data_IF_374475949710
#
_entry.id   IF_374475949710
#
_cell.length_a   1.000
_cell.length_b   1.000
_cell.length_c   1.000
_cell.angle_alpha   90.00
_cell.angle_beta   90.00
_cell.angle_gamma   90.00
#
_symmetry.space_group_name_H-M   'P 1'
#
loop_
_entity.id
_entity.type
_entity.pdbx_description
1 polymer ?
#
# COMPACT_ATOMS: atom_id res chain seq x y z
N UNK A 1 -17.45 -3.45 16.36
CA UNK A 1 -15.84 -2.85 16.99
C UNK A 1 -15.13 -4.13 16.20
N UNK A 2 -14.56 -4.62 15.23
CA UNK A 2 -13.32 -5.42 14.34
C UNK A 2 -12.12 -4.60 14.65
N UNK A 3 -11.48 -4.94 15.61
CA UNK A 3 -10.02 -4.11 15.50
C UNK A 3 -9.29 -5.34 14.55
N UNK A 4 -9.66 -4.65 13.34
CA UNK A 4 -8.02 -5.10 12.89
C UNK A 4 -6.73 -5.90 13.58
N UNK A 5 -6.29 -6.65 13.71
CA UNK A 5 -5.44 -7.49 14.52
C UNK A 5 -3.97 -6.62 13.89
N UNK A 6 -3.74 -5.41 14.61
CA UNK A 6 -2.22 -4.75 14.72
C UNK A 6 -1.30 -5.71 14.78
N UNK A 7 -1.01 -6.52 13.87
CA UNK A 7 -0.14 -7.89 14.00
C UNK A 7 1.14 -6.49 14.34
N UNK A 8 1.89 -7.02 15.45
CA UNK A 8 3.24 -6.17 15.97
C UNK A 8 4.29 -5.97 14.78
N UNK A 9 4.55 -4.89 14.45
CA UNK A 9 5.48 -4.88 12.77
C UNK A 9 6.22 -5.56 13.44
N UNK A 10 7.16 -6.45 12.38
CA UNK A 10 7.64 -8.10 12.22
C UNK A 10 8.11 -8.40 10.79
N UNK A 11 8.80 -9.41 11.06
CA UNK A 11 9.37 -9.90 9.68
C UNK A 11 8.16 -10.80 9.15
N UNK A 12 7.26 -11.04 9.72
CA UNK A 12 5.96 -11.57 9.30
C UNK A 12 4.88 -11.27 8.62
N UNK A 13 5.16 -9.24 8.79
CA UNK A 13 4.06 -8.49 8.52
C UNK A 13 3.77 -8.55 6.63
N UNK A 14 4.55 -8.94 6.03
CA UNK A 14 4.65 -9.22 4.33
C UNK A 14 3.15 -9.99 3.85
N UNK A 15 2.38 -9.30 3.61
CA UNK A 15 1.45 -10.62 2.61
C UNK A 15 1.08 -9.90 0.83
N UNK A 16 0.88 -10.82 0.35
CA UNK A 16 0.55 -10.30 -1.44
C UNK A 16 -0.69 -9.97 -1.14
N UNK A 17 -0.95 -8.61 -2.02
CA UNK A 17 -1.84 -7.89 -2.45
C UNK A 17 -2.73 -8.66 -3.29
N UNK A 18 -4.22 -9.22 -2.81
CA UNK A 18 -4.57 -10.11 -3.43
C UNK A 18 -6.40 -9.95 -3.79
N UNK A 19 -6.43 -10.23 -4.77
CA UNK A 19 -8.21 -10.03 -5.06
C UNK A 19 -8.81 -9.81 -3.99
N UNK A 20 -8.69 -10.67 -2.98
CA UNK A 20 -9.21 -10.93 -1.81
C UNK A 20 -8.97 -9.51 -1.04
N UNK A 21 -7.88 -9.08 -0.89
CA UNK A 21 -7.17 -7.90 0.04
C UNK A 21 -8.20 -7.03 -0.48
N UNK A 22 -8.32 -6.79 -1.79
CA UNK A 22 -9.17 -5.45 -2.56
C UNK A 22 -10.30 -4.99 -2.31
N UNK A 23 -10.90 -6.45 -2.01
CA UNK A 23 -12.56 -6.65 -1.88
C UNK A 23 -12.40 -6.66 -0.10
N UNK A 24 -11.77 -7.31 0.59
CA UNK A 24 -12.06 -6.24 2.11
C UNK A 24 -11.73 -5.05 2.26
N UNK A 25 -10.88 -4.12 1.81
CA UNK A 25 -10.55 -2.66 1.66
C UNK A 25 -12.09 -2.74 1.04
N UNK A 26 -12.17 -2.73 -0.07
CA UNK A 26 -13.92 -2.12 -0.39
C UNK A 26 -14.89 -2.50 0.24
N UNK A 27 -15.13 -3.74 0.93
CA UNK A 27 -16.01 -3.74 2.10
C UNK A 27 -16.45 -2.84 3.10
N UNK A 28 -14.57 -2.57 3.59
CA UNK A 28 -14.31 -1.74 5.02
C UNK A 28 -14.45 -0.54 4.64
N UNK A 29 -14.35 0.27 3.40
CA UNK A 29 -14.90 1.39 3.00
C UNK A 29 -15.69 1.78 2.92
N UNK A 30 -16.96 0.46 2.27
CA UNK A 30 -18.65 0.82 2.09
C UNK A 30 -18.96 0.88 3.63
N UNK A 31 -18.45 -0.06 4.59
CA UNK A 31 -19.13 0.17 5.70
C UNK A 31 -19.02 1.67 6.53
N UNK A 32 -17.39 2.02 6.57
CA UNK A 32 -17.24 3.27 6.99
C UNK A 32 -17.83 4.52 6.19
N UNK A 33 -18.27 4.69 5.06
CA UNK A 33 -19.04 5.41 4.52
C UNK A 33 -20.89 5.25 4.90
N UNK A 34 -20.97 3.89 5.03
CA UNK A 34 -22.27 3.92 5.85
C UNK A 34 -22.70 4.88 7.01
N UNK A 35 -21.46 4.25 7.95
CA UNK A 35 -21.64 4.85 9.52
C UNK A 35 -20.96 6.04 9.60
N UNK A 36 -20.36 6.65 8.64
CA UNK A 36 -19.88 8.11 8.79
C UNK A 36 -21.34 9.00 8.22
N UNK A 37 -22.26 9.51 8.70
CA UNK A 37 -22.95 10.57 8.35
C UNK A 37 -22.46 11.67 7.21
N UNK A 38 -23.18 12.29 6.33
CA UNK A 38 -22.53 12.82 5.03
C UNK A 38 -22.15 13.96 5.74
N UNK A 39 -22.00 14.81 6.45
CA UNK A 39 -21.45 16.13 6.91
C UNK A 39 -20.31 15.99 7.62
N UNK A 40 -19.86 14.58 8.10
CA UNK A 40 -18.10 14.72 8.79
C UNK A 40 -17.16 14.57 7.45
N UNK A 41 -18.07 14.24 5.96
CA UNK A 41 -17.18 14.46 4.73
C UNK A 41 -16.68 15.38 4.25
N UNK A 42 -16.68 17.28 4.99
CA UNK A 42 -16.04 18.11 4.80
C UNK A 42 -14.70 18.19 5.59
N UNK A 43 -14.74 17.78 6.81
CA UNK A 43 -13.50 17.86 7.70
C UNK A 43 -12.41 16.99 7.06
N UNK A 44 -12.18 16.69 5.94
CA UNK A 44 -10.74 15.62 5.75
C UNK A 44 -9.55 16.92 5.72
N UNK A 45 -9.76 18.50 5.54
CA UNK A 45 -8.74 19.15 5.84
C UNK A 45 -8.21 19.28 7.64
N UNK A 46 -9.01 18.54 8.54
CA UNK A 46 -8.55 18.59 10.19
C UNK A 46 -6.89 17.99 10.05
N UNK A 47 -6.16 18.87 10.33
CA UNK A 47 -4.95 18.65 10.71
C UNK A 47 -4.68 17.32 11.30
N UNK A 48 -5.37 17.36 12.09
CA UNK A 48 -5.30 16.04 13.56
C UNK A 48 -5.96 15.01 13.04
N UNK A 49 -6.31 14.32 11.71
CA UNK A 49 -6.28 12.91 11.16
C UNK A 49 -5.15 12.07 11.35
N UNK A 50 -5.56 10.69 11.38
CA UNK A 50 -4.28 9.72 11.50
C UNK A 50 -3.12 10.48 10.42
N UNK A 51 -1.84 10.54 10.76
CA UNK A 51 -0.97 10.65 9.38
C UNK A 51 -0.30 9.60 9.49
N UNK A 52 -0.22 8.97 8.11
CA UNK A 52 1.13 8.35 7.32
C UNK A 52 2.03 8.06 7.71
N UNK A 53 2.58 7.10 8.61
CA UNK A 53 3.82 6.61 9.32
C UNK A 53 5.04 7.12 8.57
N UNK A 54 5.83 8.42 8.85
CA UNK A 54 7.14 8.74 8.34
C UNK A 54 8.24 7.18 7.80
N UNK A 55 8.26 6.77 8.44
CA UNK A 55 9.34 5.62 8.50
C UNK A 55 8.63 4.38 7.34
N UNK A 56 7.46 4.60 6.99
CA UNK A 56 7.16 3.89 5.79
C UNK A 56 6.64 4.93 4.59
N UNK A 57 7.61 6.18 4.38
CA UNK A 57 6.83 6.68 3.35
C UNK A 57 7.59 5.74 2.10
N UNK A 58 6.93 6.47 1.38
CA UNK A 58 7.17 6.49 -0.41
C UNK A 58 8.63 6.26 -0.88
N UNK A 59 9.70 5.60 -0.88
CA UNK A 59 10.99 5.93 -1.95
C UNK A 59 12.05 5.91 -0.67
N UNK A 60 11.51 5.38 0.74
CA UNK A 60 11.87 5.51 1.74
C UNK A 60 12.75 3.90 2.11
N UNK A 61 13.87 3.48 2.15
CA UNK A 61 13.81 2.14 2.66
C UNK A 61 13.16 1.41 4.24
N UNK A 62 12.77 0.60 3.80
CA UNK A 62 11.80 -0.48 5.12
C UNK A 62 12.93 -0.53 6.35
N UNK A 63 12.66 -0.25 7.19
CA UNK A 63 12.78 -0.25 8.54
C UNK A 63 13.41 -1.72 8.97
N UNK A 64 14.01 -1.66 9.92
CA UNK A 64 14.92 -2.97 10.30
C UNK A 64 14.33 -3.87 11.09
N UNK A 65 13.08 -3.23 11.24
CA UNK A 65 12.05 -4.27 12.38
C UNK A 65 11.60 -5.30 11.54
N UNK A 66 11.28 -4.80 10.37
CA UNK A 66 10.65 -5.87 9.19
C UNK A 66 11.85 -7.08 8.95
N UNK A 67 12.79 -7.17 9.10
CA UNK A 67 13.96 -8.28 8.79
C UNK A 67 14.12 -7.84 7.26
N UNK A 68 14.54 -9.13 6.45
CA UNK A 68 14.72 -9.58 4.82
C UNK A 68 13.61 -9.41 4.38
N UNK A 69 13.13 -9.60 3.33
CA UNK A 69 12.31 -9.44 2.62
C UNK A 69 12.04 -10.65 1.41
N UNK A 70 11.34 -11.63 1.91
CA UNK A 70 11.34 -13.11 1.03
C UNK A 70 11.68 -13.12 -0.38
N UNK A 71 12.52 -13.56 -0.96
CA UNK A 71 12.72 -13.38 -2.56
C UNK A 71 11.61 -13.37 -3.64
N UNK A 72 10.06 -13.72 -3.08
CA UNK A 72 9.55 -14.52 -3.89
C UNK A 72 8.44 -13.14 -3.91
N UNK A 73 8.71 -12.26 -2.98
CA UNK A 73 7.99 -11.11 -2.50
C UNK A 73 8.57 -9.82 -3.03
N UNK A 74 9.97 -9.81 -3.71
CA UNK A 74 10.56 -9.13 -4.03
C UNK A 74 9.87 -8.72 -5.82
N UNK A 75 9.79 -7.39 -5.37
CA UNK A 75 8.91 -6.22 -6.99
C UNK A 75 7.50 -7.46 -7.12
N UNK A 76 6.75 -7.75 -6.08
CA UNK A 76 5.25 -8.32 -6.25
C UNK A 76 4.60 -7.11 -4.97
N UNK A 77 3.42 -7.07 -6.03
CA UNK A 77 1.89 -6.38 -4.80
C UNK A 77 1.85 -6.88 -3.80
N UNK A 78 2.25 -6.06 -2.58
CA UNK A 78 2.00 -6.59 -1.28
C UNK A 78 1.07 -5.32 -0.79
N UNK A 79 0.19 -5.96 0.44
CA UNK A 79 -0.35 -5.14 1.18
C UNK A 79 0.18 -3.69 1.95
N UNK A 80 -0.58 -3.03 2.14
CA UNK A 80 0.04 -1.78 2.80
C UNK A 80 0.45 -2.26 3.95
N UNK A 81 2.09 -1.67 4.90
CA UNK A 81 2.21 -1.80 6.05
C UNK A 81 1.62 -0.98 7.13
N UNK A 82 1.73 0.06 6.78
CA UNK A 82 1.10 1.48 6.77
C UNK A 82 -0.62 1.70 7.40
N UNK A 83 -0.93 1.28 8.56
CA UNK A 83 -2.35 1.18 8.90
C UNK A 83 -3.08 2.45 8.53
N UNK A 84 -2.95 3.67 8.37
CA UNK A 84 -3.43 4.91 7.58
C UNK A 84 -3.80 4.40 6.76
N UNK A 85 -3.17 3.26 5.95
CA UNK A 85 -3.77 3.00 4.39
C UNK A 85 -4.94 1.70 4.26
N UNK A 86 -4.88 1.46 5.39
CA UNK A 86 -5.88 -0.23 5.19
C UNK A 86 -6.86 0.07 4.94
N UNK A 87 -7.62 1.30 5.03
CA UNK A 87 -9.10 1.62 4.60
C UNK A 87 -8.92 2.41 3.06
N UNK A 88 -7.66 2.07 2.40
CA UNK A 88 -6.98 3.19 1.16
C UNK A 88 -6.66 1.75 0.20
N UNK A 89 -7.75 2.22 -1.48
CA UNK A 89 -7.22 1.32 -2.02
C UNK A 89 -5.66 1.69 -2.62
N UNK A 90 -4.77 0.97 -1.76
CA UNK A 90 -3.80 0.71 -1.89
C UNK A 90 -2.80 -0.36 -2.05
N UNK A 91 -1.77 -0.25 -2.58
CA UNK A 91 -0.59 -1.46 -2.59
C UNK A 91 1.00 -0.98 -2.66
N UNK A 92 2.26 -1.80 -2.02
CA UNK A 92 3.25 -1.57 -1.72
C UNK A 92 3.72 -2.40 -2.65
N UNK A 93 5.22 -1.98 -3.41
CA UNK A 93 6.07 -2.92 -3.95
C UNK A 93 7.04 -2.88 -3.24
N UNK A 94 7.88 -4.09 -2.81
CA UNK A 94 9.63 -3.74 -2.28
C UNK A 94 10.20 -3.78 -3.59
N UNK A 95 11.70 -3.54 -3.58
CA UNK A 95 12.71 -3.34 -4.47
C UNK A 95 13.64 -4.89 -3.70
N UNK A 96 14.74 -5.67 -4.22
CA UNK A 96 16.28 -5.58 -3.81
C UNK A 96 16.58 -4.86 -2.30
N UNK A 97 16.76 -3.42 -2.61
CA UNK A 97 17.02 -3.00 -1.68
C UNK A 97 16.32 -2.17 -0.51
N UNK A 98 15.15 -3.00 -0.14
CA UNK A 98 14.11 -2.71 0.55
C UNK A 98 12.95 -1.26 0.21
N UNK A 99 13.65 -0.40 -0.73
CA UNK A 99 12.87 0.73 -0.67
C UNK A 99 11.40 -0.03 -1.40
N UNK A 100 10.15 1.76 -0.67
CA UNK A 100 9.00 1.04 -0.55
C UNK A 100 8.27 2.23 -1.99
N UNK A 101 7.98 1.42 -2.47
CA UNK A 101 7.20 1.99 -3.54
C UNK A 101 5.65 2.03 -3.54
N UNK A 102 4.72 2.73 -3.35
CA UNK A 102 3.56 2.90 -3.07
C UNK A 102 2.88 3.29 -4.55
N UNK A 103 1.55 2.56 -4.45
CA UNK A 103 0.65 2.36 -5.78
C UNK A 103 -0.84 2.76 -5.58
N UNK A 104 -1.79 2.79 -6.32
CA UNK A 104 -3.39 3.14 -6.13
C UNK A 104 -3.91 1.50 -6.42
N UNK A 105 -4.73 0.98 -5.97
CA UNK A 105 -5.37 0.04 -6.22
C UNK A 105 -6.71 0.14 -7.24
N UNK A 106 -6.50 1.22 -7.31
CA UNK A 106 -8.09 2.35 -8.51
C UNK A 106 -7.57 1.31 -9.48
N UNK A 107 -8.83 1.18 -10.47
CA UNK A 107 -8.85 0.88 -11.52
C UNK A 107 -8.79 2.46 -12.38
N UNK A 108 -7.24 2.90 -12.59
CA UNK A 108 -7.32 3.10 -13.79
C UNK A 108 -8.04 3.34 -15.36
N UNK A 109 -8.72 3.61 -16.07
CA UNK A 109 -9.22 3.38 -17.33
C UNK A 109 -10.05 1.91 -17.52
N UNK A 110 -10.36 1.81 -16.29
CA UNK A 110 -11.45 0.71 -16.17
C UNK A 110 -10.72 -0.92 -16.47
N UNK A 111 -9.45 -1.25 -17.21
CA UNK A 111 -9.31 -2.16 -17.75
C UNK A 111 -7.80 -2.30 -16.70
N UNK A 112 -7.05 -1.48 -16.47
CA UNK A 112 -5.70 -1.53 -15.58
C UNK A 112 -6.12 -2.02 -14.30
N UNK A 113 -6.76 -3.17 -14.19
CA UNK A 113 -6.64 -3.65 -12.73
C UNK A 113 -5.12 -3.87 -12.12
N UNK A 114 -4.94 -3.63 -10.70
CA UNK A 114 -3.72 -4.25 -9.98
C UNK A 114 -3.38 -5.33 -10.47
N UNK A 115 -3.83 -6.48 -11.18
CA UNK A 115 -3.63 -8.18 -11.22
C UNK A 115 -3.66 -8.04 -12.71
N UNK A 116 -4.29 -7.21 -13.57
CA UNK A 116 -3.36 -7.20 -15.01
C UNK A 116 -2.01 -7.13 -15.48
N UNK A 117 -1.47 -8.47 -16.06
CA UNK A 117 -0.38 -9.10 -16.39
C UNK A 117 0.55 -7.57 -16.85
N UNK A 118 -0.10 -6.86 -17.55
CA UNK A 118 1.00 -5.47 -18.37
C UNK A 118 1.31 -4.39 -17.06
N UNK A 119 0.05 -4.66 -16.12
CA UNK A 119 0.49 -3.55 -15.16
C UNK A 119 1.83 -4.20 -14.15
N UNK A 120 1.66 -5.33 -14.26
CA UNK A 120 1.89 -6.00 -13.17
C UNK A 120 3.80 -5.78 -13.71
N UNK A 121 4.23 -6.15 -15.23
CA UNK A 121 5.16 -6.14 -15.90
C UNK A 121 5.78 -4.43 -15.85
N UNK A 122 5.03 -3.15 -15.76
CA UNK A 122 5.59 -2.06 -16.11
C UNK A 122 5.43 -1.28 -14.52
N UNK A 123 5.12 -2.24 -13.31
CA UNK A 123 5.85 -2.04 -12.10
C UNK A 123 6.97 -2.40 -12.01
N UNK A 124 7.11 -4.03 -12.64
CA UNK A 124 8.38 -4.44 -11.85
C UNK A 124 9.53 -3.80 -13.10
N UNK A 125 9.31 -3.38 -13.85
CA UNK A 125 10.31 -2.24 -15.00
C UNK A 125 10.44 -0.92 -14.06
N UNK A 126 9.52 -0.25 -13.34
CA UNK A 126 9.25 0.75 -12.96
C UNK A 126 10.49 0.90 -11.98
N UNK A 127 10.24 -0.24 -10.85
CA UNK A 127 10.67 -0.47 -9.21
C UNK A 127 12.19 -1.15 -9.47
N UNK A 128 12.09 -1.69 -10.58
CA UNK A 128 14.02 -1.89 -11.11
C UNK A 128 14.52 -0.92 -11.72
N UNK A 129 14.05 -0.13 -12.09
CA UNK A 129 14.53 1.30 -13.06
C UNK A 129 14.60 2.66 -12.40
N UNK A 130 13.67 2.31 -10.98
CA UNK A 130 13.54 4.11 -9.72
C UNK A 130 14.85 3.89 -9.38
N UNK A 131 15.90 3.02 -9.19
CA UNK A 131 17.40 2.93 -8.67
C UNK A 131 18.10 4.32 -9.71
N UNK A 132 17.66 4.74 -10.77
CA UNK A 132 18.32 5.48 -11.39
C UNK A 132 17.72 6.65 -11.66
N UNK A 133 16.04 7.03 -11.83
CA UNK A 133 15.41 8.06 -11.79
C UNK A 133 15.62 9.45 -10.49
N UNK A 134 16.35 8.78 -9.18
CA UNK A 134 16.66 9.16 -8.21
C UNK A 134 18.09 10.08 -8.38
N UNK A 135 18.91 9.92 -9.01
CA UNK A 135 20.64 10.10 -9.11
C UNK A 135 20.46 11.25 -10.34
N UNK A 136 19.01 11.23 -11.02
CA UNK A 136 19.08 12.65 -12.37
C UNK A 136 17.90 13.47 -11.83
N UNK A 137 17.85 14.29 -11.00
CA UNK A 137 16.90 15.26 -10.86
C UNK A 137 18.13 16.28 -9.62
#
# INVERSE_FOLDING_TARGET
MAQSVLVPPGPDSFRFFTRESLAAIEQRIAEEKATRPKQERKDEDDENGPKPNSDLEAGKSLPFIYGDIPPEMVSEPLEDLDPYYINKKTFIVLNKGKAISRFSATSALYILTPFNPIRKLAIKILVHSYPFFQIVI
#
